data_IF_683551047394
#
_entry.id   IF_683551047394
#
_cell.length_a   1.000
_cell.length_b   1.000
_cell.length_c   1.000
_cell.angle_alpha   90.00
_cell.angle_beta   90.00
_cell.angle_gamma   90.00
#
_symmetry.space_group_name_H-M   'P 1'
#
loop_
_entity.id
_entity.type
_entity.pdbx_description
1 polymer ?
#
# COMPACT_ATOMS: atom_id res chain seq x y z
N UNK A 1 -34.12 39.11 -0.87
CA UNK A 1 -33.11 39.24 -1.75
C UNK A 1 -31.71 39.71 -1.31
N UNK A 2 -31.09 38.81 -0.42
CA UNK A 2 -30.02 38.65 0.43
C UNK A 2 -28.62 38.18 -0.12
N UNK A 3 -27.84 37.89 -0.43
CA UNK A 3 -26.59 37.06 -0.64
C UNK A 3 -25.92 37.24 -2.06
N UNK A 4 -25.08 38.60 -2.46
CA UNK A 4 -24.27 38.35 -3.24
C UNK A 4 -22.38 38.33 -2.29
N UNK A 5 -22.57 38.98 -0.99
CA UNK A 5 -21.62 39.34 0.01
C UNK A 5 -20.69 37.87 0.59
N UNK A 6 -21.29 36.44 0.46
CA UNK A 6 -21.08 35.20 1.17
C UNK A 6 -20.31 34.55 0.02
N UNK A 7 -20.20 34.80 -1.31
CA UNK A 7 -19.25 33.97 -2.27
C UNK A 7 -18.51 34.63 -2.51
N UNK A 8 -17.68 35.54 -2.12
CA UNK A 8 -16.61 36.49 -2.52
C UNK A 8 -15.78 36.10 -1.20
N UNK A 9 -16.20 36.45 0.18
CA UNK A 9 -15.72 35.97 1.55
C UNK A 9 -14.72 34.03 1.01
N UNK A 10 -16.07 33.19 0.08
CA UNK A 10 -15.51 31.59 0.43
C UNK A 10 -15.02 31.65 -0.69
N UNK A 11 -14.92 32.56 -1.66
CA UNK A 11 -13.83 32.81 -2.73
C UNK A 11 -12.42 32.85 -2.56
N UNK A 12 -12.22 34.40 -1.88
CA UNK A 12 -10.98 34.70 -1.13
C UNK A 12 -10.44 33.16 -0.23
N UNK A 13 -11.11 32.65 0.88
CA UNK A 13 -10.77 32.09 1.74
C UNK A 13 -10.02 30.27 0.80
N UNK A 14 -11.10 30.11 0.35
CA UNK A 14 -10.57 29.52 -1.04
C UNK A 14 -8.88 29.33 -1.48
N UNK A 15 -9.01 30.65 -2.25
CA UNK A 15 -7.79 31.10 -2.79
C UNK A 15 -6.43 31.29 -1.62
N UNK A 16 -7.04 31.56 -0.36
CA UNK A 16 -5.58 31.90 0.54
C UNK A 16 -5.03 30.21 0.46
N UNK A 17 -6.32 29.45 1.01
CA UNK A 17 -5.90 28.22 1.32
C UNK A 17 -4.73 27.27 -0.07
N UNK A 18 -5.27 27.54 -1.01
CA UNK A 18 -4.55 27.21 -2.39
C UNK A 18 -3.28 28.11 -2.82
N UNK A 19 -2.92 29.23 -1.97
CA UNK A 19 -1.93 29.95 -1.82
C UNK A 19 -1.07 29.28 -0.50
N UNK A 20 -1.44 29.05 0.60
CA UNK A 20 -0.57 29.03 1.37
C UNK A 20 -0.31 27.50 1.00
N UNK A 21 -1.14 26.52 0.79
CA UNK A 21 -0.56 25.19 -0.01
C UNK A 21 0.60 24.98 -1.05
N UNK A 22 0.56 26.58 -1.88
CA UNK A 22 1.69 26.35 -2.71
C UNK A 22 2.88 27.16 -2.35
N UNK A 23 2.71 28.10 -1.08
CA UNK A 23 3.89 28.70 -0.87
C UNK A 23 4.53 27.74 0.66
N UNK A 24 4.77 26.46 0.41
CA UNK A 24 4.87 25.72 1.15
C UNK A 24 6.25 24.49 0.42
N UNK A 25 6.28 25.09 -1.19
CA UNK A 25 7.76 24.50 -1.73
C UNK A 25 8.83 25.51 -1.64
N UNK A 26 9.99 25.16 -0.41
CA UNK A 26 10.76 25.47 -0.16
C UNK A 26 11.45 25.45 -1.24
N UNK A 27 12.64 25.82 -2.09
CA UNK A 27 13.61 25.91 -2.69
C UNK A 27 14.91 25.42 -1.71
N UNK A 28 15.13 23.99 -2.02
CA UNK A 28 15.83 23.22 -1.27
C UNK A 28 17.46 23.98 -1.77
N UNK A 29 18.60 24.38 -1.01
CA UNK A 29 19.93 25.01 -1.26
C UNK A 29 20.43 23.63 -1.67
N UNK A 30 20.97 23.88 -2.91
CA UNK A 30 21.57 22.73 -3.40
C UNK A 30 23.27 23.14 -3.36
N UNK A 31 23.57 22.42 -2.25
CA UNK A 31 24.72 22.11 -1.55
C UNK A 31 24.94 20.42 -1.95
N UNK A 32 25.52 20.46 -3.09
CA UNK A 32 25.90 18.92 -2.96
C UNK A 32 27.02 18.29 -2.81
N UNK A 33 27.13 17.90 -1.36
CA UNK A 33 27.59 16.30 -0.65
C UNK A 33 26.80 15.82 -0.91
N UNK A 34 27.48 14.11 -1.71
CA UNK A 34 26.83 13.42 -1.85
C UNK A 34 26.49 12.25 -0.78
N UNK A 35 25.63 12.85 0.21
CA UNK A 35 25.00 12.04 1.44
C UNK A 35 24.11 11.48 0.30
N UNK A 36 24.48 9.56 0.26
CA UNK A 36 23.12 9.03 -0.11
C UNK A 36 21.82 9.31 0.87
N UNK A 37 20.85 9.99 0.25
CA UNK A 37 19.27 9.83 0.74
C UNK A 37 19.28 8.36 1.41
N UNK A 38 19.01 8.67 2.92
CA UNK A 38 18.49 7.31 3.69
C UNK A 38 17.32 6.57 2.84
N UNK A 39 18.12 5.38 2.85
CA UNK A 39 16.35 4.72 2.53
C UNK A 39 15.44 4.94 2.97
N UNK A 40 14.32 4.37 2.56
CA UNK A 40 12.89 4.79 2.95
C UNK A 40 12.63 3.79 3.96
N UNK A 41 12.41 3.49 5.00
CA UNK A 41 11.95 2.87 6.51
C UNK A 41 11.12 1.26 5.63
N UNK A 42 11.13 -0.04 5.86
CA UNK A 42 10.51 -1.26 6.07
C UNK A 42 9.04 -0.85 6.89
N UNK A 43 7.91 -1.87 5.65
CA UNK A 43 6.87 -1.38 6.68
C UNK A 43 6.46 -3.51 6.75
N UNK A 44 6.40 -3.44 7.75
CA UNK A 44 6.41 -5.23 8.50
C UNK A 44 4.47 -5.47 8.30
N UNK A 45 4.21 -6.08 7.82
CA UNK A 45 3.19 -6.24 7.62
C UNK A 45 2.58 -7.57 8.26
N UNK A 46 1.86 -7.31 9.13
CA UNK A 46 1.30 -8.83 10.50
C UNK A 46 -0.05 -8.88 9.94
N UNK A 47 -0.44 -10.59 10.32
CA UNK A 47 -2.11 -10.83 10.10
C UNK A 47 -2.49 -10.99 11.09
N UNK A 48 -1.52 -11.08 12.28
CA UNK A 48 -1.84 -11.60 13.48
C UNK A 48 -1.43 -10.99 14.82
N UNK A 49 -1.70 -11.17 16.29
CA UNK A 49 -1.11 -10.30 17.06
C UNK A 49 -0.02 -11.09 17.29
N UNK A 50 0.01 -12.35 17.46
CA UNK A 50 1.23 -13.95 17.75
C UNK A 50 2.56 -13.13 16.51
N UNK A 51 1.70 -12.54 15.03
CA UNK A 51 2.82 -12.15 14.15
C UNK A 51 3.37 -11.02 14.96
N UNK A 52 2.73 -10.07 15.40
CA UNK A 52 2.66 -8.48 15.52
C UNK A 52 4.17 -9.23 16.70
N UNK A 53 3.55 -9.72 17.82
CA UNK A 53 5.19 -10.21 18.89
C UNK A 53 6.15 -10.77 18.05
N UNK A 54 5.86 -11.52 17.16
CA UNK A 54 6.92 -11.89 16.58
C UNK A 54 7.87 -11.01 15.83
N UNK A 55 7.44 -10.38 15.10
CA UNK A 55 7.99 -9.19 14.80
C UNK A 55 8.52 -8.09 15.64
N UNK A 56 8.10 -7.59 16.64
CA UNK A 56 8.48 -7.32 17.81
C UNK A 56 9.86 -7.87 17.93
N UNK A 57 10.43 -8.95 18.50
CA UNK A 57 11.20 -9.58 19.05
C UNK A 57 12.27 -9.69 18.07
N UNK A 58 12.07 -9.47 16.41
CA UNK A 58 12.56 -9.68 15.47
C UNK A 58 12.93 -8.05 15.21
N UNK A 59 12.74 -7.21 15.23
CA UNK A 59 12.92 -6.15 14.54
C UNK A 59 12.93 -5.18 15.54
N UNK A 60 12.76 -5.16 17.01
CA UNK A 60 12.55 -4.14 18.03
C UNK A 60 14.13 -4.32 18.92
N UNK A 61 15.10 -3.69 19.16
CA UNK A 61 16.27 -3.72 19.54
C UNK A 61 15.99 -2.83 21.07
N UNK A 62 16.74 -3.65 22.39
CA UNK A 62 17.19 -2.62 23.59
C UNK A 62 17.30 -1.60 23.37
N UNK A 63 16.71 -0.43 23.84
CA UNK A 63 17.00 0.94 23.85
C UNK A 63 16.29 1.87 23.43
N UNK A 64 15.58 0.92 21.99
CA UNK A 64 14.76 1.53 21.26
C UNK A 64 13.44 2.63 21.77
N UNK A 65 13.37 3.97 21.03
CA UNK A 65 11.95 4.79 21.19
C UNK A 65 11.02 4.23 20.41
N UNK A 66 10.15 3.91 20.94
CA UNK A 66 8.54 2.79 20.45
C UNK A 66 7.55 4.01 20.26
N UNK A 67 6.97 4.08 19.27
CA UNK A 67 5.69 4.94 19.27
C UNK A 67 4.40 3.34 18.82
N UNK A 68 3.34 3.14 19.98
CA UNK A 68 2.27 1.67 19.79
C UNK A 68 0.98 2.95 19.52
N UNK A 69 0.43 2.77 18.47
CA UNK A 69 -0.64 3.42 18.25
C UNK A 69 -1.90 2.38 17.83
N UNK A 70 -2.95 1.66 18.65
CA UNK A 70 -3.86 1.23 19.04
C UNK A 70 -3.31 0.30 20.15
N UNK A 71 -2.61 1.03 21.27
CA UNK A 71 -2.18 0.14 22.47
C UNK A 71 -3.86 -0.61 23.48
N UNK A 72 -3.60 -1.75 23.34
CA UNK A 72 -4.57 -2.70 23.98
C UNK A 72 -4.30 -3.00 25.19
N UNK A 73 -2.76 -2.21 26.08
CA UNK A 73 -2.17 -2.82 27.41
C UNK A 73 -2.50 -4.10 27.46
N UNK A 74 -2.26 -5.17 26.25
CA UNK A 74 -2.73 -6.51 26.04
C UNK A 74 -0.96 -7.22 25.89
N UNK A 75 -0.77 -8.37 26.36
CA UNK A 75 0.82 -9.40 25.99
C UNK A 75 1.22 -8.97 24.98
N UNK A 76 0.76 -8.17 24.00
CA UNK A 76 1.50 -7.68 23.19
C UNK A 76 2.40 -6.49 23.31
N UNK A 77 1.83 -5.55 24.10
CA UNK A 77 2.59 -4.27 24.83
C UNK A 77 3.36 -4.40 25.80
N UNK A 78 2.91 -5.22 26.40
CA UNK A 78 3.85 -6.06 27.65
C UNK A 78 4.93 -6.35 26.52
N UNK A 79 4.83 -8.03 25.88
CA UNK A 79 6.63 -8.20 25.11
C UNK A 79 7.47 -7.22 24.47
N UNK A 80 6.28 -5.64 24.46
CA UNK A 80 7.03 -4.73 23.49
C UNK A 80 8.00 -4.02 24.52
N UNK A 81 7.36 -3.83 25.61
CA UNK A 81 8.08 -3.17 27.14
C UNK A 81 8.83 -4.23 27.75
N UNK A 82 8.61 -5.16 27.35
CA UNK A 82 9.48 -6.56 27.86
C UNK A 82 11.29 -6.29 26.40
N UNK A 83 10.73 -6.37 24.94
CA UNK A 83 11.89 -6.13 24.13
C UNK A 83 12.77 -5.01 24.40
N UNK A 84 12.35 -4.29 24.48
CA UNK A 84 12.54 -2.59 24.29
C UNK A 84 13.99 -2.09 25.43
N UNK A 85 13.72 -3.19 26.82
CA UNK A 85 14.80 -3.56 28.00
C UNK A 85 14.41 -2.19 28.82
N UNK A 86 15.38 -1.87 29.66
CA UNK A 86 15.35 -0.51 30.88
C UNK A 86 15.56 0.73 30.31
N UNK A 87 16.22 0.54 29.05
CA UNK A 87 16.77 1.77 28.74
C UNK A 87 15.81 2.05 27.26
N UNK A 88 15.28 1.72 27.02
CA UNK A 88 13.98 1.72 25.65
C UNK A 88 13.03 2.89 26.45
N UNK A 89 11.91 3.37 25.42
CA UNK A 89 10.71 4.19 26.11
C UNK A 89 9.81 3.52 25.13
N UNK A 90 8.34 3.73 25.75
CA UNK A 90 7.42 3.26 24.52
C UNK A 90 6.23 4.63 25.38
N UNK A 91 5.85 5.16 23.99
CA UNK A 91 4.89 5.70 24.03
C UNK A 91 3.46 5.09 23.43
N UNK A 92 2.47 4.56 24.20
CA UNK A 92 1.09 3.72 24.07
C UNK A 92 -0.05 4.75 23.69
N UNK A 93 -0.80 5.11 22.57
CA UNK A 93 -1.72 5.13 22.26
C UNK A 93 -2.81 4.49 21.95
N UNK A 94 -4.12 4.73 22.41
CA UNK A 94 -5.50 4.08 22.04
C UNK A 94 -6.64 5.60 22.14
N UNK A 95 -6.94 4.68 21.25
CA UNK A 95 -8.73 6.01 20.94
C UNK A 95 -9.64 5.72 21.79
N UNK A 96 -10.36 6.74 23.12
CA UNK A 96 -11.50 6.50 23.76
C UNK A 96 -12.31 6.01 23.27
N UNK A 97 -13.03 4.75 23.98
CA UNK A 97 -14.29 4.00 23.42
C UNK A 97 -15.11 4.30 24.21
N UNK A 98 -16.69 4.56 23.84
CA UNK A 98 -17.57 4.25 24.31
C UNK A 98 -17.82 2.78 25.15
N UNK A 99 -18.14 2.45 26.33
CA UNK A 99 -17.84 1.97 26.89
C UNK A 99 -19.01 0.44 26.43
N UNK A 100 -19.87 0.96 25.83
CA UNK A 100 -20.75 -0.06 25.25
C UNK A 100 -20.54 -0.84 23.74
N UNK A 101 -19.86 -0.98 23.28
CA UNK A 101 -19.74 -1.90 21.73
C UNK A 101 -19.13 -3.25 21.83
N UNK A 102 -17.98 -3.21 22.99
CA UNK A 102 -17.07 -4.31 22.93
C UNK A 102 -16.82 -4.83 24.24
N UNK A 103 -16.97 -5.82 24.73
CA UNK A 103 -16.88 -6.36 26.21
C UNK A 103 -15.54 -6.73 26.33
N UNK A 104 -14.36 -6.44 24.97
CA UNK A 104 -12.84 -6.52 25.24
C UNK A 104 -12.05 -5.44 26.50
N UNK A 105 -12.88 -4.77 26.69
CA UNK A 105 -12.30 -4.10 27.52
C UNK A 105 -12.17 -3.87 28.73
N UNK A 106 -13.54 -4.94 29.32
CA UNK A 106 -13.43 -4.89 30.58
C UNK A 106 -12.74 -5.24 31.86
N UNK A 107 -11.32 -6.28 31.54
CA UNK A 107 -11.02 -6.97 32.53
C UNK A 107 -9.28 -6.74 31.75
N UNK A 108 -8.89 -5.01 31.46
CA UNK A 108 -7.44 -4.84 31.13
C UNK A 108 -6.80 -4.44 32.60
N UNK A 109 -5.83 -5.29 32.69
CA UNK A 109 -5.21 -5.14 33.94
C UNK A 109 -4.02 -3.91 33.36
N UNK A 110 -4.77 -2.69 33.76
CA UNK A 110 -3.72 -1.73 32.93
C UNK A 110 -2.56 -1.46 34.38
N UNK A 111 -2.56 -2.01 35.60
CA UNK A 111 -1.93 -1.82 36.77
C UNK A 111 -0.08 -2.13 36.71
N UNK A 112 -0.12 -2.71 35.75
CA UNK A 112 1.13 -2.82 35.39
C UNK A 112 2.09 -1.76 34.44
N UNK A 113 1.38 -0.82 33.88
CA UNK A 113 1.75 0.21 32.77
C UNK A 113 1.45 1.29 33.57
N UNK A 114 0.18 1.67 34.57
CA UNK A 114 -0.23 3.02 35.03
C UNK A 114 -0.12 2.98 36.58
N UNK A 115 0.13 2.18 37.11
CA UNK A 115 0.59 1.50 38.54
C UNK A 115 1.85 2.72 39.56
N UNK A 116 1.81 3.33 40.34
CA UNK A 116 3.03 3.94 40.92
C UNK A 116 4.03 2.68 40.55
N UNK A 117 3.68 1.54 41.15
CA UNK A 117 4.85 0.61 41.53
C UNK A 117 4.89 -0.51 39.85
N UNK A 118 4.19 -0.19 38.96
CA UNK A 118 3.69 -0.78 37.68
C UNK A 118 5.40 -1.08 37.01
N UNK A 119 5.52 -2.55 36.71
CA UNK A 119 6.84 -2.84 36.01
C UNK A 119 7.13 -1.84 35.16
N UNK A 120 6.63 -1.52 34.47
CA UNK A 120 7.05 -0.62 33.33
C UNK A 120 6.74 1.19 33.50
N UNK A 121 6.39 1.82 34.20
CA UNK A 121 5.43 3.21 34.58
C UNK A 121 6.94 3.80 34.36
N UNK A 122 8.37 3.92 34.60
CA UNK A 122 8.80 5.04 34.27
C UNK A 122 9.65 4.76 32.82
N UNK A 123 9.06 4.09 31.97
CA UNK A 123 9.80 4.01 30.84
C UNK A 123 7.95 4.26 29.46
N UNK A 124 7.08 3.88 29.90
CA UNK A 124 5.92 3.90 29.65
C UNK A 124 4.98 5.17 29.66
N UNK A 125 4.80 5.35 28.66
CA UNK A 125 4.06 7.00 28.70
C UNK A 125 2.46 6.76 27.96
N UNK A 126 1.34 6.64 28.65
CA UNK A 126 0.22 6.32 28.02
C UNK A 126 -0.31 7.46 27.56
N UNK A 127 -1.27 7.59 26.43
CA UNK A 127 -1.76 8.03 26.51
C UNK A 127 -3.58 7.96 26.04
N UNK A 128 -4.70 8.63 26.03
CA UNK A 128 -6.31 7.81 25.66
C UNK A 128 -6.40 9.30 24.76
N UNK A 129 -6.90 8.87 23.34
CA UNK A 129 -7.47 10.07 22.68
C UNK A 129 -8.87 10.19 22.53
N UNK A 130 -9.02 11.73 22.68
CA UNK A 130 -10.80 12.02 22.45
C UNK A 130 -11.21 11.69 21.47
N UNK A 131 -10.21 11.82 19.84
CA UNK A 131 -10.43 11.94 18.72
C UNK A 131 -9.13 11.14 17.57
N UNK A 132 -9.34 10.50 16.98
CA UNK A 132 -8.44 9.85 16.57
C UNK A 132 -7.02 10.44 16.10
N UNK A 133 -7.54 11.84 15.30
CA UNK A 133 -6.09 13.22 14.33
C UNK A 133 -5.09 13.86 15.56
N UNK A 134 -5.81 13.69 17.12
CA UNK A 134 -4.72 13.52 18.53
C UNK A 134 -3.84 13.33 18.21
N UNK A 135 -3.82 12.16 17.70
CA UNK A 135 -2.69 10.81 17.59
C UNK A 135 -1.28 11.53 17.22
N UNK A 136 -1.43 12.60 16.17
CA UNK A 136 -0.33 13.51 15.63
C UNK A 136 0.64 14.34 16.67
N UNK A 137 0.23 15.03 17.34
CA UNK A 137 0.32 15.82 19.14
C UNK A 137 1.19 14.88 19.61
N UNK A 138 1.36 13.38 19.33
CA UNK A 138 1.96 12.64 20.27
C UNK A 138 3.23 11.88 19.85
N UNK A 139 2.84 12.15 18.33
CA UNK A 139 4.16 11.36 17.27
C UNK A 139 4.89 12.79 17.20
N UNK A 140 5.76 13.81 18.11
CA UNK A 140 6.07 14.78 18.28
C UNK A 140 7.91 14.37 18.38
N UNK A 141 8.12 13.44 19.24
CA UNK A 141 9.54 12.86 19.55
C UNK A 141 9.57 11.73 17.89
N UNK A 142 11.11 11.66 18.55
CA UNK A 142 11.62 11.13 17.50
C UNK A 142 11.67 9.52 17.73
N UNK A 143 11.39 8.28 16.77
CA UNK A 143 11.14 7.50 17.20
C UNK A 143 11.78 6.41 16.27
N UNK A 144 11.85 5.42 16.79
CA UNK A 144 13.06 4.30 16.36
C UNK A 144 12.28 3.39 15.78
N UNK A 145 11.19 2.74 15.86
CA UNK A 145 9.97 2.20 15.50
C UNK A 145 8.76 2.50 15.78
N UNK A 146 7.55 2.37 14.74
CA UNK A 146 6.43 2.50 15.63
C UNK A 146 5.59 1.09 14.99
N UNK A 147 4.90 0.97 15.93
CA UNK A 147 3.81 0.03 15.71
C UNK A 147 2.56 0.18 15.83
N UNK A 148 1.73 0.09 14.49
CA UNK A 148 0.08 -0.06 14.37
C UNK A 148 -0.80 -0.78 14.02
N UNK A 149 -1.48 -0.58 15.30
CA UNK A 149 -2.80 -1.69 15.27
C UNK A 149 -3.76 -1.23 14.60
N UNK A 150 -3.98 -1.55 12.80
CA UNK A 150 -5.60 -0.51 12.27
C UNK A 150 -5.94 -1.28 12.56
N UNK A 151 -6.51 -2.47 13.15
CA UNK A 151 -8.19 -2.66 13.49
C UNK A 151 -8.54 -1.96 14.68
N UNK A 152 -7.25 -2.34 15.77
CA UNK A 152 -7.83 -1.12 16.94
C UNK A 152 -8.37 0.26 16.99
N UNK A 153 -6.99 0.75 15.66
CA UNK A 153 -7.24 2.41 15.90
C UNK A 153 -8.79 2.69 14.96
N UNK A 154 -8.82 2.46 14.08
CA UNK A 154 -9.67 2.77 12.52
C UNK A 154 -11.40 1.83 13.13
N UNK A 155 -11.22 0.67 13.80
CA UNK A 155 -12.31 -0.38 14.58
C UNK A 155 -12.37 -1.07 12.78
N UNK A 156 -11.86 -1.19 11.46
CA UNK A 156 -11.95 -1.61 10.17
C UNK A 156 -9.93 -2.05 9.78
N UNK A 157 -10.45 -3.06 9.36
CA UNK A 157 -8.82 -3.21 9.09
C UNK A 157 -9.12 -3.06 7.19
N UNK A 158 -8.65 -2.07 6.70
CA UNK A 158 -8.06 -1.82 5.69
C UNK A 158 -6.82 -0.91 5.13
N UNK A 159 -6.16 -1.83 4.53
CA UNK A 159 -5.29 -1.56 4.15
C UNK A 159 -4.52 0.18 3.37
N UNK A 160 -5.46 0.64 3.01
CA UNK A 160 -5.33 1.68 2.32
C UNK A 160 -4.93 2.88 3.66
N UNK A 161 -6.10 2.92 5.03
CA UNK A 161 -5.75 3.50 5.70
C UNK A 161 -4.78 3.29 6.16
N UNK A 162 -4.16 2.02 6.70
CA UNK A 162 -3.30 1.69 7.53
C UNK A 162 -1.49 2.07 6.73
N UNK A 163 -1.70 2.24 5.42
CA UNK A 163 -0.47 2.72 4.57
C UNK A 163 -0.73 4.17 4.76
N UNK A 164 -1.98 4.86 4.73
CA UNK A 164 -1.95 6.04 5.19
C UNK A 164 -1.21 6.93 6.17
N UNK A 165 -1.93 5.84 7.50
CA UNK A 165 -1.06 6.27 8.82
C UNK A 165 0.50 6.14 8.64
N UNK A 166 0.76 4.54 8.36
CA UNK A 166 2.43 4.51 8.07
C UNK A 166 3.13 5.84 6.91
N UNK A 167 2.30 6.08 6.41
CA UNK A 167 3.33 6.87 5.51
C UNK A 167 3.08 8.53 6.05
N UNK A 168 1.97 9.42 6.79
CA UNK A 168 1.92 10.08 7.45
C UNK A 168 3.01 10.51 8.70
N UNK A 169 3.30 9.20 9.06
CA UNK A 169 4.13 8.83 10.12
C UNK A 169 5.66 9.42 9.71
N UNK A 170 5.34 8.27 8.88
CA UNK A 170 7.21 8.25 7.77
C UNK A 170 7.32 9.70 7.62
N UNK A 171 6.58 10.44 6.70
CA UNK A 171 6.41 11.76 6.71
C UNK A 171 7.26 12.67 7.72
N UNK A 172 6.35 12.99 8.73
CA UNK A 172 6.47 13.30 10.06
C UNK A 172 7.32 13.34 10.80
N UNK A 173 8.26 12.31 10.63
CA UNK A 173 9.48 12.05 11.65
C UNK A 173 10.60 12.23 10.41
N UNK A 174 10.55 12.00 9.05
CA UNK A 174 11.82 12.31 7.96
C UNK A 174 11.46 13.81 8.06
N UNK A 175 10.83 14.76 8.04
CA UNK A 175 10.68 16.05 8.30
C UNK A 175 11.62 16.47 9.49
N UNK A 176 12.05 15.74 10.36
CA UNK A 176 12.69 16.07 11.80
C UNK A 176 14.49 15.76 11.13
N UNK A 177 14.66 14.67 10.65
CA UNK A 177 15.51 14.19 10.39
C UNK A 177 15.73 12.64 10.86
N UNK A 178 14.37 12.31 11.13
CA UNK A 178 14.55 11.12 12.18
C UNK A 178 13.69 9.89 11.86
N UNK A 179 14.01 9.59 10.62
CA UNK A 179 13.48 8.90 9.46
C UNK A 179 13.56 7.29 11.10
N UNK A 180 12.24 7.07 11.01
CA UNK A 180 12.55 5.12 11.61
C UNK A 180 12.68 4.37 11.47
N UNK A 181 13.47 3.29 11.75
CA UNK A 181 13.88 2.17 11.37
C UNK A 181 12.90 0.78 10.51
N UNK A 182 12.18 1.29 11.02
CA UNK A 182 11.19 0.28 10.95
C UNK A 182 9.31 0.59 10.95
N UNK A 183 8.66 0.49 10.63
CA UNK A 183 7.18 0.48 10.58
C UNK A 183 6.59 -1.49 10.67
N UNK A 184 5.80 -1.26 12.23
CA UNK A 184 5.07 -2.76 11.99
C UNK A 184 3.79 -2.44 12.23
N UNK A 185 3.09 -2.94 11.34
CA UNK A 185 1.79 -3.14 11.00
C UNK A 185 0.60 -4.33 11.30
N UNK A 186 0.22 -4.06 12.09
CA UNK A 186 -1.14 -5.42 12.46
C UNK A 186 -2.35 -5.67 11.63
N UNK A 187 -2.26 -5.75 10.01
CA UNK A 187 -3.44 -5.72 9.67
C UNK A 187 -3.27 -7.15 8.72
N UNK A 188 -4.16 -7.78 8.52
CA UNK A 188 -4.45 -8.92 7.84
C UNK A 188 -4.59 -8.06 6.17
N UNK A 189 -5.67 -7.22 6.08
CA UNK A 189 -5.74 -6.70 4.69
C UNK A 189 -4.49 -5.89 3.94
N UNK A 190 -3.62 -5.58 5.04
CA UNK A 190 -2.35 -5.17 3.62
C UNK A 190 -1.12 -5.92 3.78
N UNK A 191 -1.24 -6.97 5.27
CA UNK A 191 -0.30 -8.61 5.03
C UNK A 191 -0.92 -9.33 3.59
N UNK A 192 -2.32 -9.61 3.29
CA UNK A 192 -2.54 -10.53 2.43
C UNK A 192 -1.96 -9.30 1.00
N UNK A 193 -1.75 -8.19 0.66
CA UNK A 193 -1.37 -7.38 -0.35
C UNK A 193 0.31 -7.13 -0.45
N UNK A 194 0.83 -7.19 1.18
CA UNK A 194 2.51 -7.52 1.07
C UNK A 194 2.49 -9.00 0.27
N UNK A 195 2.03 -9.70 0.56
CA UNK A 195 2.20 -10.86 -0.42
C UNK A 195 1.99 -11.05 -1.65
N UNK A 196 0.64 -10.42 -2.01
CA UNK A 196 0.63 -10.21 -3.29
C UNK A 196 1.41 -9.45 -4.41
N UNK A 197 1.94 -8.19 -3.68
CA UNK A 197 2.76 -7.44 -4.64
C UNK A 197 4.15 -8.29 -4.90
N UNK A 198 4.34 -7.90 -5.67
CA UNK A 198 6.04 -8.75 -6.53
C UNK A 198 6.67 -7.28 -6.78
N UNK A 199 8.06 -6.86 -6.21
CA UNK A 199 8.69 -6.41 -6.91
C UNK A 199 8.79 -6.57 -8.97
N UNK A 200 9.24 -5.93 -9.69
CA UNK A 200 9.17 -6.18 -10.91
C UNK A 200 10.57 -6.86 -11.39
N UNK A 201 11.50 -5.84 -10.81
CA UNK A 201 12.74 -6.25 -11.35
C UNK A 201 13.30 -7.64 -10.46
N UNK A 202 12.62 -8.31 -9.48
CA UNK A 202 12.84 -9.51 -8.56
C UNK A 202 12.47 -10.33 -9.56
N UNK A 203 10.94 -10.22 -10.26
CA UNK A 203 10.34 -11.01 -11.25
C UNK A 203 11.24 -11.26 -12.23
N UNK A 204 12.04 -9.85 -13.10
CA UNK A 204 12.64 -9.97 -14.43
C UNK A 204 14.17 -10.38 -14.32
N UNK A 205 14.71 -10.76 -12.56
CA UNK A 205 16.11 -11.00 -12.52
C UNK A 205 16.04 -12.15 -12.24
N UNK A 206 14.43 -12.92 -12.14
CA UNK A 206 14.68 -14.69 -11.67
C UNK A 206 14.67 -14.41 -10.02
N UNK A 207 14.53 -13.55 -9.41
CA UNK A 207 15.09 -14.02 -7.33
C UNK A 207 13.57 -14.08 -7.24
N UNK A 208 12.22 -13.76 -7.77
CA UNK A 208 11.26 -14.15 -7.74
C UNK A 208 10.63 -14.97 -8.68
N UNK A 209 10.39 -16.22 -8.20
CA UNK A 209 9.51 -17.33 -9.21
C UNK A 209 7.69 -16.97 -9.12
N UNK A 210 7.15 -16.80 -9.79
CA UNK A 210 5.71 -16.94 -10.13
C UNK A 210 5.17 -18.33 -10.33
N UNK A 211 4.45 -19.12 -9.26
CA UNK A 211 3.49 -19.84 -9.77
C UNK A 211 2.70 -19.77 -10.84
N UNK A 212 3.11 -21.31 -11.67
CA UNK A 212 2.12 -21.63 -12.69
C UNK A 212 0.51 -21.29 -12.51
N UNK A 213 0.45 -22.34 -11.30
CA UNK A 213 -1.28 -22.40 -11.07
C UNK A 213 -1.97 -21.33 -10.07
N UNK A 214 -1.20 -20.05 -10.67
CA UNK A 214 -2.46 -19.05 -10.17
C UNK A 214 -3.59 -19.10 -10.80
N UNK A 215 -4.51 -18.90 -10.07
CA UNK A 215 -5.91 -18.95 -10.29
C UNK A 215 -6.68 -17.60 -10.32
N UNK A 216 -7.50 -17.66 -11.29
CA UNK A 216 -8.16 -15.96 -11.07
C UNK A 216 -8.59 -15.61 -9.76
N UNK A 217 -9.18 -14.51 -9.24
CA UNK A 217 -9.80 -13.67 -8.15
C UNK A 217 -9.95 -12.08 -7.77
N UNK A 218 -10.18 -12.06 -6.66
CA UNK A 218 -10.40 -10.71 -6.45
C UNK A 218 -9.18 -9.90 -5.95
N UNK A 219 -8.29 -11.15 -5.53
CA UNK A 219 -6.75 -10.75 -5.21
C UNK A 219 -6.04 -11.35 -5.85
N UNK A 220 -5.72 -10.24 -6.93
CA UNK A 220 -4.56 -10.98 -7.91
C UNK A 220 -3.38 -10.67 -6.99
N UNK A 221 -2.28 -11.33 -8.01
CA UNK A 221 -0.62 -10.73 -7.87
C UNK A 221 -0.42 -9.32 -8.53
N UNK A 222 0.14 -8.40 -7.79
CA UNK A 222 0.25 -7.15 -8.39
C UNK A 222 2.04 -7.12 -8.82
N UNK A 223 2.33 -6.98 -10.24
CA UNK A 223 3.55 -5.99 -10.64
C UNK A 223 4.02 -5.04 -10.80
N UNK A 224 4.35 -4.34 -9.43
CA UNK A 224 4.79 -2.53 -10.20
C UNK A 224 5.80 -2.26 -11.18
N UNK A 225 5.94 -1.87 -12.11
CA UNK A 225 6.89 -1.17 -12.99
C UNK A 225 6.92 0.07 -12.95
N UNK A 226 8.19 0.50 -12.80
CA UNK A 226 8.66 2.19 -13.04
C UNK A 226 8.99 2.67 -14.33
N UNK A 227 8.75 1.84 -15.83
CA UNK A 227 9.38 2.56 -17.18
C UNK A 227 8.15 1.77 -17.92
N UNK A 228 8.23 1.89 -18.63
CA UNK A 228 7.27 1.34 -20.19
C UNK A 228 8.36 -0.11 -20.69
N UNK A 229 9.42 -0.34 -20.87
CA UNK A 229 10.37 -1.27 -21.10
C UNK A 229 10.64 -2.14 -20.20
N UNK A 230 10.36 -2.30 -18.84
CA UNK A 230 10.17 -3.04 -17.72
C UNK A 230 8.55 -3.54 -17.85
N UNK A 231 7.86 -3.08 -17.46
CA UNK A 231 6.49 -3.44 -18.02
C UNK A 231 5.84 -4.24 -18.99
N UNK A 232 6.72 -3.77 -20.35
CA UNK A 232 7.09 -4.99 -21.54
C UNK A 232 7.61 -6.03 -21.29
N UNK A 233 8.57 -6.10 -20.76
CA UNK A 233 9.72 -7.39 -20.21
C UNK A 233 8.63 -8.15 -19.22
N UNK A 234 7.39 -7.89 -18.78
CA UNK A 234 7.43 -8.80 -17.76
C UNK A 234 6.02 -9.58 -18.88
N UNK A 235 5.83 -9.41 -19.92
CA UNK A 235 5.20 -9.85 -20.66
C UNK A 235 5.22 -12.00 -20.68
N UNK A 236 6.41 -12.17 -21.10
CA UNK A 236 6.84 -13.54 -21.21
C UNK A 236 6.88 -14.24 -19.73
N UNK A 237 6.67 -13.55 -18.69
CA UNK A 237 6.65 -14.26 -17.42
C UNK A 237 5.35 -14.42 -16.85
N UNK A 238 4.32 -13.39 -17.09
CA UNK A 238 2.83 -13.69 -16.53
C UNK A 238 2.06 -13.68 -17.54
N UNK A 239 2.12 -13.72 -19.15
CA UNK A 239 1.03 -13.57 -19.73
C UNK A 239 1.33 -15.51 -20.70
N UNK A 240 0.68 -16.19 -20.84
CA UNK A 240 0.41 -17.46 -21.52
C UNK A 240 -0.31 -17.33 -22.96
N UNK A 241 0.26 -18.10 -23.85
CA UNK A 241 -1.01 -18.71 -24.47
C UNK A 241 -2.05 -19.11 -24.58
N UNK A 242 -3.81 -18.48 -25.21
CA UNK A 242 -4.93 -18.82 -24.83
C UNK A 242 -4.85 -18.00 -23.58
N UNK A 243 -4.40 -16.73 -23.10
CA UNK A 243 -4.59 -16.43 -21.79
C UNK A 243 -5.72 -14.95 -22.85
N UNK A 244 -6.88 -14.65 -21.59
CA UNK A 244 -7.77 -13.23 -21.98
C UNK A 244 -7.16 -11.99 -21.07
N UNK A 245 -6.02 -11.12 -22.22
CA UNK A 245 -5.66 -10.23 -21.54
C UNK A 245 -6.35 -8.27 -22.01
N UNK A 246 -6.08 -7.96 -20.79
CA UNK A 246 -6.23 -6.38 -20.94
C UNK A 246 -5.39 -5.26 -20.88
N UNK A 247 -5.10 -4.15 -22.24
CA UNK A 247 -4.39 -3.07 -21.34
C UNK A 247 -5.56 -1.80 -21.18
N UNK A 248 -5.32 -1.27 -20.32
CA UNK A 248 -6.01 -0.10 -19.50
C UNK A 248 -5.00 1.11 -19.47
N UNK A 249 -5.53 1.80 -20.51
CA UNK A 249 -4.11 3.18 -20.94
C UNK A 249 -3.38 2.61 -21.57
N UNK A 250 -3.86 2.36 -22.86
CA UNK A 250 -2.94 1.45 -24.19
C UNK A 250 -1.92 2.19 -25.20
N UNK A 251 -2.55 3.77 -24.62
CA UNK A 251 -1.51 4.98 -25.83
C UNK A 251 -2.15 4.67 -26.99
N UNK A 252 -0.53 4.80 -27.74
CA UNK A 252 -0.80 4.29 -29.24
C UNK A 252 -0.47 2.34 -29.54
N UNK A 253 -1.14 1.77 -28.60
CA UNK A 253 -1.49 0.07 -28.46
C UNK A 253 -0.11 -0.30 -28.94
N UNK A 254 1.00 -0.15 -28.84
CA UNK A 254 2.44 -1.05 -28.53
C UNK A 254 2.20 -2.24 -28.13
N UNK A 255 2.11 -2.04 -27.06
CA UNK A 255 2.02 -3.04 -25.83
C UNK A 255 0.77 -4.03 -25.72
N UNK A 256 -0.48 -3.32 -25.81
CA UNK A 256 -1.69 -4.42 -26.39
C UNK A 256 -1.07 -4.97 -27.51
N UNK A 257 -0.26 -4.57 -28.67
CA UNK A 257 -0.27 -5.40 -29.98
C UNK A 257 0.31 -6.56 -29.40
N UNK A 258 2.01 -6.55 -28.46
CA UNK A 258 3.00 -7.42 -27.68
C UNK A 258 1.59 -8.80 -26.54
N UNK A 259 0.87 -8.52 -26.15
CA UNK A 259 0.23 -8.93 -25.67
C UNK A 259 -1.04 -9.73 -26.34
N UNK A 260 -1.33 -8.93 -27.45
CA UNK A 260 -2.21 -10.00 -28.67
C UNK A 260 -1.65 -10.95 -29.19
N UNK A 261 -0.08 -10.91 -29.32
CA UNK A 261 0.83 -11.51 -30.02
C UNK A 261 1.55 -13.08 -29.37
N UNK A 262 1.24 -12.15 -27.62
CA UNK A 262 1.91 -13.11 -26.62
C UNK A 262 0.61 -13.81 -26.25
N UNK A 263 -0.29 -14.01 -26.25
CA UNK A 263 -1.85 -14.66 -26.20
C UNK A 263 -2.27 -15.40 -27.12
N UNK A 264 -1.68 -15.77 -28.49
CA UNK A 264 -1.80 -16.40 -29.87
C UNK A 264 -3.08 -16.57 -30.43
N UNK A 265 -3.42 -17.13 -30.98
CA UNK A 265 -4.79 -17.13 -31.89
C UNK A 265 -5.79 -17.78 -31.09
N UNK A 266 -5.09 -18.41 -30.40
CA UNK A 266 -6.46 -19.68 -29.12
C UNK A 266 -6.57 -18.40 -27.92
N UNK A 267 -6.09 -16.87 -27.77
CA UNK A 267 -5.68 -16.06 -26.59
C UNK A 267 -7.28 -15.09 -26.96
N UNK A 268 -6.96 -13.89 -26.28
CA UNK A 268 -8.18 -12.14 -26.40
C UNK A 268 -7.04 -11.26 -25.92
N UNK A 269 -6.70 -10.18 -26.78
CA UNK A 269 -5.92 -8.93 -26.05
C UNK A 269 -7.00 -7.84 -26.31
N UNK A 270 -7.27 -6.53 -25.65
CA UNK A 270 -7.62 -5.57 -26.37
C UNK A 270 -7.26 -4.57 -25.40
N UNK A 271 -7.04 -3.03 -25.72
CA UNK A 271 -6.59 -1.60 -25.25
C UNK A 271 -7.70 -1.23 -25.14
N UNK A 272 -7.48 -0.32 -24.04
CA UNK A 272 -8.75 0.60 -23.50
C UNK A 272 -7.76 2.07 -23.46
N UNK A 273 -8.26 2.98 -23.89
CA UNK A 273 -7.70 4.36 -23.64
C UNK A 273 -9.04 5.32 -23.24
N UNK A 274 -9.10 6.59 -22.60
CA UNK A 274 -10.00 7.47 -22.16
C UNK A 274 -9.94 8.66 -23.67
N UNK A 275 -8.74 8.61 -24.20
CA UNK A 275 -8.50 9.77 -25.80
C UNK A 275 -8.89 9.19 -26.96
N UNK A 276 -10.25 9.64 -27.47
CA UNK A 276 -10.65 9.07 -28.97
C UNK A 276 -9.91 8.85 -29.44
N UNK A 277 -8.92 9.73 -29.81
CA UNK A 277 -7.88 10.11 -31.05
C UNK A 277 -6.68 9.03 -30.59
N UNK A 278 -6.80 8.61 -29.64
CA UNK A 278 -5.28 7.59 -29.17
C UNK A 278 -6.25 6.37 -29.91
N UNK A 279 -7.14 5.95 -29.40
CA UNK A 279 -7.60 4.86 -29.81
C UNK A 279 -7.73 5.00 -31.14
N UNK A 280 -8.55 6.24 -32.04
CA UNK A 280 -8.36 5.67 -33.26
C UNK A 280 -7.06 5.97 -34.08
N UNK A 281 -5.85 6.11 -33.68
CA UNK A 281 -4.68 6.04 -34.12
C UNK A 281 -3.99 4.46 -33.90
N UNK A 282 -4.68 3.91 -32.81
CA UNK A 282 -4.25 2.66 -32.06
C UNK A 282 -4.85 1.72 -33.18
N UNK A 283 -5.97 2.11 -33.54
CA UNK A 283 -6.94 1.09 -34.29
C UNK A 283 -5.97 1.07 -36.27
N UNK A 284 -5.85 2.49 -36.27
CA UNK A 284 -5.29 2.56 -37.98
C UNK A 284 -3.82 1.56 -37.97
N UNK A 285 -2.71 1.23 -36.87
CA UNK A 285 -1.54 1.19 -36.80
C UNK A 285 -1.85 -0.83 -36.30
N UNK A 286 -2.95 -0.86 -35.40
CA UNK A 286 -3.18 -2.13 -35.41
C UNK A 286 -4.48 -2.88 -35.44
N UNK A 287 -4.51 -3.12 -36.85
CA UNK A 287 -6.28 -3.07 -37.60
C UNK A 287 -6.70 -4.36 -36.75
N UNK A 288 -5.70 -5.61 -36.49
CA UNK A 288 -6.64 -6.74 -35.67
C UNK A 288 -6.43 -6.75 -34.60
N UNK A 289 -6.44 -6.01 -33.88
CA UNK A 289 -5.91 -5.82 -32.68
C UNK A 289 -7.22 -4.75 -31.74
N UNK A 290 -8.15 -4.95 -30.88
CA UNK A 290 -9.79 -4.77 -30.56
C UNK A 290 -8.69 -3.84 -29.46
N UNK A 291 -9.45 -1.92 -29.91
CA UNK A 291 -9.31 -1.01 -28.89
C UNK A 291 -10.81 -0.25 -28.53
N UNK A 292 -10.77 0.38 -27.61
CA UNK A 292 -11.78 1.09 -27.33
C UNK A 292 -11.64 2.44 -26.20
N UNK A 293 -12.76 3.00 -26.75
CA UNK A 293 -12.57 4.40 -25.78
C UNK A 293 -13.30 3.82 -24.14
N UNK A 294 -12.15 3.67 -23.46
CA UNK A 294 -12.74 3.12 -21.67
C UNK A 294 -12.29 4.06 -20.97
N UNK A 295 -12.94 4.88 -20.13
CA UNK A 295 -12.55 4.85 -18.90
C UNK A 295 -11.66 4.24 -17.59
N UNK A 296 -10.46 4.29 -17.02
CA UNK A 296 -10.31 3.35 -16.26
C UNK A 296 -11.09 2.95 -14.99
N UNK A 297 -11.48 3.96 -14.53
CA UNK A 297 -12.77 4.07 -13.32
C UNK A 297 -13.78 3.16 -13.58
N UNK A 298 -13.93 3.03 -14.86
CA UNK A 298 -15.49 2.77 -15.29
C UNK A 298 -15.13 0.98 -15.68
N UNK A 299 -15.18 0.41 -14.68
CA UNK A 299 -14.44 -0.93 -14.90
C UNK A 299 -15.61 -1.82 -14.80
N UNK A 300 -16.75 -2.15 -14.98
CA UNK A 300 -17.84 -2.47 -15.79
C UNK A 300 -17.65 -3.18 -17.23
N UNK A 301 -17.31 -1.67 -17.70
CA UNK A 301 -17.22 -1.25 -19.30
C UNK A 301 -15.57 -1.99 -19.80
N UNK A 302 -14.98 -2.21 -19.20
CA UNK A 302 -13.79 -3.26 -19.26
C UNK A 302 -14.08 -4.59 -19.77
N UNK A 303 -15.42 -5.02 -19.12
CA UNK A 303 -16.06 -6.44 -19.12
C UNK A 303 -16.93 -6.67 -20.64
N UNK A 304 -17.55 -4.80 -21.28
CA UNK A 304 -17.77 -4.78 -22.57
C UNK A 304 -17.17 -5.09 -23.20
N UNK A 305 -15.82 -4.54 -23.42
CA UNK A 305 -15.10 -4.92 -24.34
C UNK A 305 -14.47 -6.26 -24.52
N UNK A 306 -14.71 -7.09 -23.63
CA UNK A 306 -14.35 -8.72 -23.79
C UNK A 306 -16.15 -9.42 -24.21
N UNK A 307 -17.24 -8.72 -23.78
CA UNK A 307 -18.38 -9.61 -24.42
C UNK A 307 -18.60 -9.08 -26.13
N UNK A 308 -17.75 -7.75 -26.18
CA UNK A 308 -17.97 -7.31 -27.92
C UNK A 308 -17.18 -8.02 -28.65
N UNK A 309 -15.34 -8.48 -27.92
CA UNK A 309 -14.50 -8.80 -29.22
C UNK A 309 -14.03 -10.44 -28.63
N UNK A 310 -14.23 -11.01 -27.56
CA UNK A 310 -13.84 -12.17 -27.16
C UNK A 310 -14.80 -12.95 -26.72
N UNK A 311 -14.25 -14.27 -26.32
CA UNK A 311 -14.79 -15.49 -26.27
C UNK A 311 -16.23 -15.22 -25.07
N UNK A 312 -17.65 -15.86 -25.89
CA UNK A 312 -18.41 -15.27 -24.67
C UNK A 312 -19.08 -16.72 -24.01
N UNK A 313 -17.65 -17.34 -23.24
CA UNK A 313 -17.04 -18.55 -22.48
C UNK A 313 -17.26 -18.12 -21.25
N UNK A 314 -16.60 -17.45 -20.67
CA UNK A 314 -16.20 -16.30 -19.52
C UNK A 314 -16.24 -15.33 -19.34
N UNK A 315 -16.83 -15.16 -18.23
CA UNK A 315 -16.49 -13.32 -17.74
C UNK A 315 -15.17 -13.33 -16.99
N UNK A 316 -14.51 -11.67 -17.11
CA UNK A 316 -13.23 -11.47 -16.82
C UNK A 316 -11.88 -11.52 -17.86
N UNK A 317 -10.69 -11.13 -17.11
CA UNK A 317 -9.72 -11.34 -17.55
C UNK A 317 -8.40 -12.50 -17.11
N UNK A 318 -7.66 -13.08 -17.85
CA UNK A 318 -6.49 -13.69 -16.76
C UNK A 318 -5.21 -12.52 -16.45
N UNK A 319 -5.23 -11.63 -17.41
CA UNK A 319 -4.10 -10.46 -16.95
C UNK A 319 -4.44 -9.12 -17.17
N UNK A 320 -4.45 -8.25 -16.69
CA UNK A 320 -4.48 -6.36 -16.57
C UNK A 320 -3.10 -6.47 -16.54
N UNK A 321 -3.32 -5.33 -18.05
CA UNK A 321 -1.96 -4.33 -17.43
C UNK A 321 -2.51 -2.60 -17.84
N UNK A 322 -2.00 -2.13 -16.85
CA UNK A 322 -2.03 -0.73 -16.18
C UNK A 322 -1.25 0.19 -16.17
N UNK A 323 -1.25 1.52 -17.22
CA UNK A 323 -0.72 2.23 -17.35
C UNK A 323 -1.06 3.57 -17.64
N UNK A 324 -1.97 4.21 -16.31
CA UNK A 324 -2.70 5.71 -16.48
C UNK A 324 -1.67 6.73 -16.00
N UNK A 325 -1.54 7.93 -16.66
CA UNK A 325 -1.27 8.71 -16.65
C UNK A 325 -1.99 9.85 -15.31
N UNK A 326 -0.94 10.27 -14.41
CA UNK A 326 -1.02 10.70 -13.26
C UNK A 326 -0.94 10.00 -12.13
N UNK A 327 -0.83 8.71 -12.27
CA UNK A 327 -0.87 7.61 -10.99
C UNK A 327 0.44 7.30 -10.56
N UNK A 328 1.13 7.83 -11.35
CA UNK A 328 3.02 7.38 -10.90
C UNK A 328 3.78 8.44 -10.01
N UNK A 329 2.71 9.52 -9.64
CA UNK A 329 3.60 11.00 -8.45
C UNK A 329 3.71 10.12 -7.42
N UNK A 330 4.16 11.20 -6.63
CA UNK A 330 4.45 10.61 -5.48
C UNK A 330 3.23 10.94 -3.97
N UNK A 331 2.03 11.00 -4.66
CA UNK A 331 0.73 10.84 -4.23
C UNK A 331 0.05 10.15 -4.37
N UNK A 332 0.73 9.62 -5.49
CA UNK A 332 -0.65 8.92 -6.86
C UNK A 332 -0.62 7.45 -6.24
N UNK A 333 -0.04 6.66 -5.30
CA UNK A 333 0.23 5.22 -4.17
C UNK A 333 -1.88 4.90 -4.13
N UNK A 334 -2.25 5.86 -2.98
CA UNK A 334 -4.07 5.25 -2.84
C UNK A 334 -4.76 5.54 -4.13
N UNK A 335 -4.53 6.62 -5.15
CA UNK A 335 -5.48 5.94 -6.30
C UNK A 335 -5.21 4.77 -6.82
N UNK A 336 -3.83 4.94 -7.20
CA UNK A 336 -3.11 3.27 -7.81
C UNK A 336 -4.16 2.05 -7.21
N UNK A 337 -4.07 1.82 -5.73
CA UNK A 337 -4.49 1.09 -5.02
C UNK A 337 -5.78 1.10 -5.62
N UNK A 338 -6.92 1.74 -5.02
CA UNK A 338 -7.92 1.85 -4.89
C UNK A 338 -8.46 1.85 -6.41
N UNK A 339 -7.43 1.95 -7.44
CA UNK A 339 -8.01 1.21 -8.84
C UNK A 339 -7.82 -0.01 -8.96
N UNK A 340 -6.83 -0.40 -8.57
CA UNK A 340 -6.03 -1.94 -8.93
C UNK A 340 -7.75 -3.05 -8.30
N UNK A 341 -7.76 -2.78 -6.80
CA UNK A 341 -8.85 -2.98 -5.76
C UNK A 341 -10.09 -3.01 -7.12
N UNK A 342 -10.49 -1.76 -7.75
CA UNK A 342 -11.74 -1.97 -8.57
C UNK A 342 -11.50 -2.97 -9.55
N UNK A 343 -10.03 -3.04 -10.40
CA UNK A 343 -10.20 -3.52 -11.14
C UNK A 343 -10.17 -5.05 -11.18
N UNK A 344 -9.41 -5.39 -10.24
CA UNK A 344 -9.06 -6.55 -8.99
C UNK A 344 -10.45 -7.30 -9.42
N UNK A 345 -11.44 -6.66 -8.59
CA UNK A 345 -13.19 -6.68 -8.42
C UNK A 345 -13.57 -6.89 -9.35
N UNK A 346 -13.50 -6.44 -10.37
CA UNK A 346 -14.13 -6.29 -11.77
C UNK A 346 -14.19 -7.50 -12.93
N UNK A 347 -12.78 -7.79 -12.88
CA UNK A 347 -12.47 -8.41 -13.96
C UNK A 347 -11.44 -9.94 -13.39
N UNK A 348 -11.54 -10.15 -11.90
CA UNK A 348 -10.56 -11.11 -11.67
C UNK A 348 -9.63 -11.62 -11.84
N UNK A 349 -8.20 -10.99 -12.35
CA UNK A 349 -7.27 -11.60 -13.13
C UNK A 349 -6.54 -12.34 -12.19
N UNK A 350 -5.54 -12.78 -12.58
CA UNK A 350 -4.72 -13.99 -11.92
C UNK A 350 -3.54 -12.53 -11.60
N UNK A 351 -3.42 -11.60 -12.35
CA UNK A 351 -2.09 -11.00 -12.26
C UNK A 351 -2.66 -9.56 -12.81
N UNK A 352 -2.47 -8.14 -12.06
CA UNK A 352 -2.33 -7.03 -12.55
C UNK A 352 -0.92 -6.38 -12.59
N UNK A 353 -0.52 -6.18 -13.35
CA UNK A 353 1.30 -5.55 -13.83
C UNK A 353 0.40 -4.02 -14.07
N UNK A 354 0.96 -2.77 -13.33
CA UNK A 354 0.52 -1.44 -13.29
C UNK A 354 2.34 -0.56 -13.80
N UNK A 355 2.30 0.05 -14.43
CA UNK A 355 3.06 1.39 -14.60
C UNK A 355 3.15 2.45 -13.57
N UNK A 356 3.91 2.02 -12.26
CA UNK A 356 3.55 3.24 -11.55
C UNK A 356 5.01 3.26 -10.24
N UNK A 357 5.83 4.11 -10.43
CA UNK A 357 6.74 4.68 -9.75
C UNK A 357 6.56 4.27 -7.68
N UNK A 358 5.44 5.23 -7.26
CA UNK A 358 5.03 4.29 -6.12
C UNK A 358 4.22 3.17 -5.68
N UNK A 359 4.16 2.58 -6.61
CA UNK A 359 3.59 1.23 -6.56
C UNK A 359 5.11 0.43 -6.60
N UNK A 360 5.59 0.74 -6.85
CA UNK A 360 7.50 0.03 -6.83
C UNK A 360 8.08 0.23 -6.06
N UNK A 361 8.08 1.38 -5.70
CA UNK A 361 8.14 2.06 -4.00
C UNK A 361 7.86 1.18 -3.03
N UNK A 362 6.73 1.30 -2.99
CA UNK A 362 6.00 0.29 -2.09
C UNK A 362 6.24 -1.49 -2.20
N UNK A 363 6.43 -1.93 -3.38
CA UNK A 363 6.55 -3.03 -3.70
C UNK A 363 8.61 -3.33 -2.45
N UNK A 364 9.03 -2.45 -2.66
CA UNK A 364 10.27 -2.35 -1.70
C UNK A 364 10.32 -2.45 -0.38
N UNK A 365 9.28 -1.43 0.25
CA UNK A 365 8.99 -0.85 1.38
C UNK A 365 8.55 -2.10 2.19
N UNK A 366 7.17 -2.54 1.40
CA UNK A 366 6.41 -3.42 1.85
C UNK A 366 6.63 -4.87 2.44
N UNK A 367 6.26 -5.24 3.50
CA UNK A 367 7.17 -6.79 3.48
C UNK A 367 5.88 -7.77 4.47
N UNK A 368 5.60 -8.76 3.70
CA UNK A 368 4.81 -9.92 4.97
C UNK A 368 5.83 -10.04 5.67
N UNK A 369 5.26 -10.09 6.94
CA UNK A 369 5.94 -10.82 8.30
C UNK A 369 6.33 -12.39 8.09
N UNK A 370 5.28 -13.26 7.79
CA UNK A 370 5.12 -14.52 7.33
C UNK A 370 6.45 -14.72 6.81
N UNK A 371 6.66 -14.04 5.29
CA UNK A 371 7.72 -13.94 4.28
C UNK A 371 9.24 -13.97 4.82
N UNK A 372 9.37 -12.89 6.04
CA UNK A 372 10.59 -13.05 6.55
C UNK A 372 10.83 -14.49 7.74
N UNK A 373 9.73 -14.71 8.39
CA UNK A 373 9.28 -15.56 9.21
C UNK A 373 10.13 -17.45 8.68
N UNK A 374 9.16 -17.53 7.93
CA UNK A 374 9.47 -18.66 7.16
C UNK A 374 10.96 -18.85 6.21
N UNK A 375 11.49 -18.11 6.06
CA UNK A 375 12.80 -17.85 5.47
C UNK A 375 13.97 -17.87 6.72
N UNK A 376 13.76 -17.65 7.77
CA UNK A 376 14.64 -18.23 8.84
C UNK A 376 13.88 -19.40 9.50
N UNK A 377 13.28 -19.90 9.52
CA UNK A 377 12.42 -20.86 10.18
C UNK A 377 13.03 -22.21 9.25
N UNK A 378 12.93 -22.11 7.80
CA UNK A 378 13.45 -22.89 7.02
C UNK A 378 14.89 -23.16 6.99
N UNK A 379 15.99 -21.63 7.67
CA UNK A 379 17.20 -21.79 7.74
C UNK A 379 17.88 -22.43 9.17
N UNK A 380 16.93 -22.15 9.93
CA UNK A 380 17.35 -22.67 11.36
C UNK A 380 16.80 -24.39 11.85
N UNK A 381 16.56 -24.61 10.89
CA UNK A 381 15.41 -25.94 10.82
C UNK A 381 14.51 -26.11 12.02
N UNK A 382 14.21 -24.82 12.07
CA UNK A 382 13.07 -24.78 13.21
C UNK A 382 11.63 -24.81 12.62
N UNK A 383 11.43 -25.70 11.91
CA UNK A 383 10.02 -26.67 11.31
C UNK A 383 9.94 -27.84 11.99
N UNK A 384 9.50 -27.79 12.78
CA UNK A 384 9.34 -28.98 13.92
C UNK A 384 8.35 -28.83 14.84
#
# INVERSE_FOLDING_TARGET
MIIPRVRYSLLVYLLLMVATQKLRVHAFPSHSTKSSLPSPPQIIACSSPTELQRAISFYIKEGDQVLELGSQLTDTTQHLCQTIGSNGKATLIDVKRKEATTGRSSNRDTSLFLSENGEFVHRVTYKELEHFDQWRSYAYDNFDVMILDAGTMIGNDLHLSALTLANEFIANQMEKDACPRVVIVKSKTLSNLARRIIHSQRLLDGTTIVSKDIERSCDPLVVPCVGVNEYRRTIPFLVKEGDEAIEVGSHFGRTTKMLHDAVGKNGFAAGVDIGPKIIANAKQQYPDVPFEVVDAWKTLELLKVKIKYGRNDSLGYDVCYADIGGLSGANGLLESLSLLDSIAKATEPRTIVIKSLCMNRLASQLIAFSSVWNKISSKSGLNS
#
